data_IF_353512743721
#
_entry.id   IF_353512743721
#
_cell.length_a   1.000
_cell.length_b   1.000
_cell.length_c   1.000
_cell.angle_alpha   90.00
_cell.angle_beta   90.00
_cell.angle_gamma   90.00
#
_symmetry.space_group_name_H-M   'P 1'
#
loop_
_entity.id
_entity.type
_entity.pdbx_description
1 polymer ?
#
# COMPACT_ATOMS: atom_id res chain seq x y z
N UNK A 1 -5.43 88.59 -31.15
CA UNK A 1 -5.70 87.13 -31.37
C UNK A 1 -5.38 85.96 -30.64
N UNK A 2 -6.40 85.34 -30.58
CA UNK A 2 -5.96 83.74 -30.54
C UNK A 2 -5.19 83.53 -28.53
N UNK A 3 -5.89 82.48 -28.17
CA UNK A 3 -6.88 82.05 -27.68
C UNK A 3 -6.73 81.52 -25.89
N UNK A 4 -8.25 80.81 -25.38
CA UNK A 4 -8.06 79.92 -24.76
C UNK A 4 -7.26 79.75 -23.69
N UNK A 5 -7.70 79.11 -21.90
CA UNK A 5 -8.75 78.19 -21.26
C UNK A 5 -9.01 79.12 -19.95
N UNK A 6 -10.12 79.11 -19.41
CA UNK A 6 -10.26 79.08 -18.32
C UNK A 6 -10.96 77.98 -17.46
N UNK A 7 -10.60 77.40 -16.47
CA UNK A 7 -11.13 76.26 -15.39
C UNK A 7 -11.57 76.61 -13.78
N UNK A 8 -12.39 77.09 -13.53
CA UNK A 8 -13.40 77.11 -12.15
C UNK A 8 -13.61 76.20 -11.31
N UNK A 9 -12.80 76.11 -10.75
CA UNK A 9 -13.40 74.90 -9.58
C UNK A 9 -14.27 74.69 -9.10
N UNK A 10 -15.02 73.82 -8.66
CA UNK A 10 -16.67 73.45 -7.54
C UNK A 10 -16.36 72.43 -6.40
N UNK A 11 -16.52 72.88 -5.42
CA UNK A 11 -16.59 71.45 -4.20
C UNK A 11 -17.83 71.04 -4.05
N UNK A 12 -17.83 69.57 -4.00
CA UNK A 12 -18.73 68.51 -4.19
C UNK A 12 -18.93 68.22 -2.60
N UNK A 13 -20.44 68.81 -2.44
CA UNK A 13 -20.97 68.53 -0.54
C UNK A 13 -20.92 66.61 -0.72
N UNK A 14 -20.69 66.06 0.35
CA UNK A 14 -21.08 64.60 0.54
C UNK A 14 -22.83 64.28 0.38
N UNK A 15 -23.44 63.56 0.22
CA UNK A 15 -24.71 62.88 0.71
C UNK A 15 -24.15 61.54 1.18
N UNK A 16 -24.47 60.95 2.23
CA UNK A 16 -24.11 59.58 3.08
C UNK A 16 -25.71 58.98 2.71
N UNK A 17 -25.34 58.14 1.54
CA UNK A 17 -26.10 56.73 1.33
C UNK A 17 -25.96 55.60 2.11
N UNK A 18 -26.60 55.20 3.44
CA UNK A 18 -26.88 54.07 4.10
C UNK A 18 -26.76 52.82 3.41
N UNK A 19 -25.68 52.20 3.39
CA UNK A 19 -25.62 50.65 2.82
C UNK A 19 -26.35 49.48 3.75
N UNK A 20 -27.14 49.33 3.87
CA UNK A 20 -27.82 47.95 4.21
C UNK A 20 -27.07 46.69 3.57
N UNK A 21 -26.05 45.93 4.60
CA UNK A 21 -25.35 44.84 4.01
C UNK A 21 -26.27 43.74 4.74
N UNK A 22 -26.83 43.15 3.75
CA UNK A 22 -27.58 42.05 4.14
C UNK A 22 -26.58 40.72 4.32
N UNK A 23 -25.79 40.51 5.40
CA UNK A 23 -25.19 39.06 5.96
C UNK A 23 -25.80 37.48 4.90
N UNK A 24 -25.17 37.09 4.13
CA UNK A 24 -25.47 36.10 3.77
C UNK A 24 -24.77 35.01 4.83
N UNK A 25 -26.10 34.07 4.77
CA UNK A 25 -25.60 33.41 6.22
C UNK A 25 -24.42 32.56 5.78
N UNK A 26 -23.41 31.92 6.68
CA UNK A 26 -22.32 31.43 6.60
C UNK A 26 -22.85 30.08 6.36
N UNK A 27 -22.03 29.86 5.04
CA UNK A 27 -22.26 27.76 5.08
C UNK A 27 -22.21 27.14 6.15
N UNK A 28 -22.83 26.41 6.51
CA UNK A 28 -23.07 25.88 7.59
C UNK A 28 -21.87 24.69 7.88
N UNK A 29 -20.73 24.57 8.81
CA UNK A 29 -19.72 23.66 8.48
C UNK A 29 -19.99 22.50 8.24
N UNK A 30 -20.01 21.91 7.34
CA UNK A 30 -19.92 20.43 6.74
C UNK A 30 -18.98 19.71 7.42
N UNK A 31 -19.39 19.09 8.22
CA UNK A 31 -18.51 18.12 9.60
C UNK A 31 -17.96 16.98 7.71
N UNK A 32 -16.91 17.31 7.75
CA UNK A 32 -16.01 16.38 7.29
C UNK A 32 -16.21 15.16 7.67
N UNK A 33 -16.50 14.15 7.63
CA UNK A 33 -16.11 12.72 8.76
C UNK A 33 -14.49 12.60 8.54
N UNK A 34 -13.99 12.05 10.03
CA UNK A 34 -13.40 12.09 9.94
C UNK A 34 -12.52 10.47 9.71
N UNK A 35 -11.42 10.64 8.39
CA UNK A 35 -10.97 9.24 7.52
C UNK A 35 -11.55 8.24 8.85
N UNK A 36 -11.09 6.73 8.18
CA UNK A 36 -11.81 6.14 9.30
C UNK A 36 -13.03 5.64 9.92
N UNK A 37 -13.91 6.73 10.08
CA UNK A 37 -15.01 6.33 11.13
C UNK A 37 -16.16 6.24 9.55
N UNK A 38 -15.92 4.82 9.91
CA UNK A 38 -17.78 4.42 8.99
C UNK A 38 -19.06 4.29 10.06
N UNK A 39 -20.06 4.60 9.61
CA UNK A 39 -21.50 3.73 10.88
C UNK A 39 -21.26 2.42 11.15
N UNK A 40 -21.40 2.27 12.10
CA UNK A 40 -21.60 0.31 12.24
C UNK A 40 -22.09 -0.28 11.26
N UNK A 41 -21.23 -1.15 10.61
CA UNK A 41 -21.54 -1.92 9.40
C UNK A 41 -21.34 -3.63 9.92
N UNK A 42 -22.09 -4.38 9.42
CA UNK A 42 -22.50 -5.78 9.22
C UNK A 42 -22.43 -5.92 8.27
N UNK A 43 -21.71 -6.62 7.74
CA UNK A 43 -21.01 -7.45 6.64
C UNK A 43 -22.12 -8.61 5.86
N UNK A 44 -22.65 -8.81 4.79
CA UNK A 44 -23.39 -9.98 4.65
C UNK A 44 -22.29 -11.09 5.42
N UNK A 45 -23.52 -12.35 5.73
CA UNK A 45 -22.83 -13.53 5.91
C UNK A 45 -22.50 -14.77 4.51
N UNK A 46 -21.92 -15.18 4.40
CA UNK A 46 -21.32 -16.93 3.88
C UNK A 46 -22.45 -17.76 4.84
N UNK A 47 -22.66 -18.97 3.88
CA UNK A 47 -23.63 -20.21 4.19
C UNK A 47 -23.42 -20.61 6.33
N UNK A 48 -21.90 -20.73 6.26
CA UNK A 48 -21.24 -20.95 7.51
C UNK A 48 -21.26 -19.70 8.45
N UNK A 49 -21.73 -18.95 8.33
CA UNK A 49 -22.57 -17.45 9.23
C UNK A 49 -21.19 -16.46 9.33
N UNK A 50 -19.95 -16.75 8.85
CA UNK A 50 -19.48 -15.83 8.91
C UNK A 50 -19.17 -14.62 8.42
N UNK A 51 -18.37 -13.36 8.29
CA UNK A 51 -18.28 -12.47 6.90
C UNK A 51 -18.05 -12.60 5.87
N UNK A 52 -18.65 -12.39 4.81
CA UNK A 52 -18.25 -12.74 3.55
C UNK A 52 -17.32 -11.42 2.78
N UNK A 53 -15.81 -12.00 2.87
CA UNK A 53 -14.75 -10.89 2.18
C UNK A 53 -14.90 -11.33 0.95
N UNK A 54 -15.87 -12.08 0.15
CA UNK A 54 -15.17 -12.56 -1.13
C UNK A 54 -15.21 -11.36 -2.19
N UNK A 55 -14.56 -11.01 -2.94
CA UNK A 55 -14.70 -9.91 -4.14
C UNK A 55 -12.97 -9.67 -4.48
N UNK A 56 -13.13 -8.69 -5.58
CA UNK A 56 -11.57 -8.24 -5.67
C UNK A 56 -11.30 -6.40 -5.07
N UNK A 57 -10.52 -6.82 -4.33
CA UNK A 57 -9.92 -5.51 -3.38
C UNK A 57 -8.54 -4.85 -4.39
N UNK A 58 -8.50 -3.39 -3.94
CA UNK A 58 -7.52 -2.42 -4.15
C UNK A 58 -7.09 -1.55 -2.96
N UNK A 59 -5.87 -1.99 -2.92
CA UNK A 59 -5.61 -0.68 -1.48
C UNK A 59 -5.12 1.11 -3.01
N UNK A 60 -5.48 2.06 -2.51
CA UNK A 60 -5.45 3.63 -3.22
C UNK A 60 -4.17 4.10 -2.28
N UNK A 61 -3.22 3.70 -1.90
CA UNK A 61 -2.30 4.45 -0.95
C UNK A 61 -0.96 4.12 -1.96
N UNK A 62 -0.21 5.14 -1.80
CA UNK A 62 1.53 5.04 -2.09
C UNK A 62 2.16 4.01 -1.59
N UNK A 63 2.06 3.40 0.01
CA UNK A 63 2.64 2.61 0.47
C UNK A 63 3.65 1.93 -0.24
N UNK A 64 3.15 1.34 -1.12
CA UNK A 64 4.27 0.57 -2.26
C UNK A 64 5.97 0.90 -2.72
N UNK A 65 5.58 2.43 -2.55
CA UNK A 65 7.04 3.77 -2.85
C UNK A 65 7.47 3.58 -1.54
N UNK A 66 6.73 4.47 -0.22
CA UNK A 66 7.62 3.99 1.23
C UNK A 66 6.21 4.29 1.76
N UNK A 67 6.24 3.18 3.14
CA UNK A 67 4.92 2.95 3.75
C UNK A 67 5.01 4.37 4.89
N UNK A 68 6.19 5.24 4.97
CA UNK A 68 6.02 6.41 5.63
C UNK A 68 5.21 7.80 4.63
N UNK A 69 5.27 8.72 5.50
CA UNK A 69 4.82 9.77 4.34
C UNK A 69 6.12 10.30 4.02
N UNK A 70 5.97 10.28 2.61
CA UNK A 70 6.91 10.63 1.17
C UNK A 70 6.61 11.95 0.50
N UNK A 71 7.49 12.68 0.26
CA UNK A 71 7.11 13.82 -1.43
C UNK A 71 7.20 13.08 -2.62
N UNK A 72 6.66 13.74 -3.51
CA UNK A 72 6.97 13.33 -4.91
C UNK A 72 8.46 13.65 -5.62
N UNK A 73 8.88 12.51 -5.52
CA UNK A 73 10.22 12.09 -6.49
C UNK A 73 10.73 12.14 -7.35
N UNK A 74 11.82 11.68 -7.89
CA UNK A 74 11.81 11.07 -9.37
C UNK A 74 11.78 9.58 -9.24
N UNK A 75 11.41 8.62 -9.91
CA UNK A 75 12.01 7.42 -10.24
C UNK A 75 13.48 6.97 -10.47
N UNK A 76 13.57 5.87 -10.92
CA UNK A 76 15.09 5.33 -11.15
C UNK A 76 15.91 5.87 -12.73
N UNK A 77 14.77 6.66 -13.64
CA UNK A 77 15.39 7.09 -14.74
C UNK A 77 14.32 8.29 -15.47
N UNK A 78 14.61 9.24 -14.73
CA UNK A 78 14.24 10.42 -14.94
C UNK A 78 14.65 11.12 -16.37
N UNK A 79 16.30 10.65 -16.55
CA UNK A 79 16.66 10.73 -17.68
C UNK A 79 16.14 10.66 -19.25
N UNK A 80 15.82 9.25 -18.74
CA UNK A 80 14.86 8.64 -20.34
C UNK A 80 12.88 8.96 -20.10
N UNK A 81 12.30 9.25 -18.90
CA UNK A 81 11.60 8.93 -19.03
C UNK A 81 10.37 10.03 -18.18
N UNK A 82 11.14 11.22 -17.96
CA UNK A 82 10.76 12.18 -17.42
C UNK A 82 9.56 11.90 -15.97
N UNK A 83 8.16 12.77 -16.30
CA UNK A 83 7.46 12.31 -15.02
C UNK A 83 6.56 10.98 -15.36
N UNK A 84 6.93 10.19 -16.59
CA UNK A 84 6.68 9.07 -16.34
C UNK A 84 6.78 8.13 -15.67
N UNK A 85 7.75 7.90 -15.15
CA UNK A 85 8.96 7.31 -14.20
C UNK A 85 8.82 8.06 -12.85
N UNK A 86 8.18 9.48 -12.93
CA UNK A 86 8.19 9.67 -11.00
C UNK A 86 7.23 9.13 -10.09
N UNK A 87 7.63 9.06 -8.69
CA UNK A 87 6.77 8.40 -8.16
C UNK A 87 5.73 9.70 -7.70
N UNK A 88 4.69 9.57 -7.23
CA UNK A 88 3.37 10.30 -6.29
C UNK A 88 4.22 10.50 -5.31
N UNK A 89 4.11 11.87 -4.06
CA UNK A 89 4.11 11.49 -3.14
C UNK A 89 2.76 11.07 -2.38
N UNK A 90 2.81 10.72 -0.84
CA UNK A 90 1.59 10.23 -0.31
C UNK A 90 2.18 10.35 1.07
N UNK A 91 0.94 9.96 1.62
CA UNK A 91 0.13 10.03 3.06
C UNK A 91 0.71 8.31 3.40
N UNK A 92 1.46 8.19 4.28
CA UNK A 92 2.43 7.26 5.02
C UNK A 92 0.60 6.32 6.00
N UNK A 93 1.05 4.72 5.69
CA UNK A 93 -0.07 3.98 6.43
C UNK A 93 0.38 3.92 7.79
N UNK A 94 1.80 4.10 7.91
CA UNK A 94 2.08 3.53 9.51
C UNK A 94 1.74 4.61 10.57
N UNK A 95 1.38 3.81 11.57
CA UNK A 95 0.42 4.40 12.72
C UNK A 95 1.16 5.38 13.63
N UNK A 96 1.15 6.26 13.62
CA UNK A 96 1.86 7.45 14.41
C UNK A 96 3.30 7.77 13.59
N UNK A 97 3.23 7.49 12.06
CA UNK A 97 4.14 7.84 11.25
C UNK A 97 5.73 7.05 11.67
N UNK A 98 5.91 6.71 12.94
CA UNK A 98 7.12 6.38 13.19
C UNK A 98 7.36 4.79 12.86
N UNK A 99 8.24 4.03 12.55
CA UNK A 99 9.02 2.81 12.48
C UNK A 99 10.33 2.85 13.55
N UNK A 100 9.75 2.11 14.82
CA UNK A 100 10.89 1.87 15.50
C UNK A 100 12.06 1.17 15.60
N UNK A 101 12.70 1.62 14.27
CA UNK A 101 14.05 0.76 14.03
C UNK A 101 14.83 0.53 15.39
N UNK A 102 16.08 -0.72 14.91
CA UNK A 102 17.22 -0.43 15.77
C UNK A 102 17.90 0.17 14.94
N UNK A 103 18.83 0.85 15.57
CA UNK A 103 19.91 1.32 15.21
C UNK A 103 20.76 1.39 13.95
N UNK A 104 21.31 -0.57 14.16
CA UNK A 104 21.97 -0.95 12.68
C UNK A 104 20.74 -1.22 11.89
N UNK A 105 19.27 -1.75 12.21
CA UNK A 105 18.14 -1.61 11.30
C UNK A 105 18.04 -0.49 10.37
N UNK A 106 18.05 0.60 11.10
CA UNK A 106 17.74 1.70 10.61
C UNK A 106 19.22 1.99 9.04
N UNK A 107 20.11 1.75 9.61
CA UNK A 107 21.43 2.13 8.99
C UNK A 107 21.64 1.36 7.60
N UNK A 108 20.76 0.19 7.63
CA UNK A 108 20.74 -1.48 6.64
C UNK A 108 19.37 -0.61 5.71
N UNK A 109 17.78 -0.29 6.37
CA UNK A 109 17.09 0.63 5.65
C UNK A 109 17.69 1.24 4.78
N UNK A 110 18.72 2.40 5.01
CA UNK A 110 19.30 3.56 4.53
C UNK A 110 20.12 3.25 3.20
N UNK A 111 20.88 1.84 3.58
CA UNK A 111 21.42 1.49 2.31
C UNK A 111 20.94 0.65 1.73
N UNK A 112 20.09 -0.07 1.83
CA UNK A 112 18.39 -0.90 0.82
C UNK A 112 18.03 0.31 -0.02
N UNK A 113 17.68 1.34 0.11
CA UNK A 113 17.23 2.66 -0.50
C UNK A 113 18.33 3.02 -1.14
N UNK A 114 19.46 2.99 -1.05
CA UNK A 114 20.49 3.48 -2.13
C UNK A 114 21.28 2.31 -2.90
N UNK A 115 20.93 1.29 -2.67
CA UNK A 115 21.09 -0.26 -3.34
C UNK A 115 19.74 -0.55 -4.29
N UNK A 116 18.68 0.11 -3.96
CA UNK A 116 17.37 -0.67 -4.07
C UNK A 116 17.74 -1.04 -5.94
N UNK A 117 18.36 -0.47 -6.64
CA UNK A 117 18.26 -0.55 -7.73
C UNK A 117 19.34 -1.68 -8.78
N UNK A 118 20.19 -2.20 -7.56
CA UNK A 118 21.26 -3.17 -7.97
C UNK A 118 20.33 -4.10 -8.32
N UNK A 119 21.14 -5.07 -9.61
CA UNK A 119 20.72 -6.29 -10.06
C UNK A 119 21.52 -7.47 -9.81
N UNK A 120 21.17 -8.65 -8.91
CA UNK A 120 22.63 -9.62 -9.01
C UNK A 120 21.63 -10.81 -9.36
N UNK A 121 22.53 -11.42 -10.29
CA UNK A 121 22.36 -12.87 -10.99
C UNK A 121 23.29 -13.56 -10.85
N UNK A 122 23.16 -14.58 -9.85
CA UNK A 122 24.07 -15.88 -10.02
C UNK A 122 23.67 -17.41 -9.26
N UNK A 123 24.34 -17.96 -8.91
CA UNK A 123 24.37 -19.35 -8.27
C UNK A 123 24.35 -19.41 -6.95
N UNK A 124 23.72 -18.53 -6.09
CA UNK A 124 24.48 -18.92 -4.59
C UNK A 124 23.13 -18.46 -3.75
N UNK A 125 22.84 -19.03 -2.75
CA UNK A 125 21.77 -19.21 -1.42
C UNK A 125 21.48 -17.70 -1.21
N UNK A 126 22.88 -16.98 -1.11
CA UNK A 126 22.21 -15.83 0.12
C UNK A 126 21.74 -14.76 -1.12
N UNK A 127 21.72 -14.66 -2.92
CA UNK A 127 21.63 -13.57 -3.62
C UNK A 127 20.21 -12.65 -3.58
N UNK A 128 19.28 -13.10 -2.75
CA UNK A 128 18.29 -12.47 -2.91
C UNK A 128 18.54 -11.17 -1.86
N UNK A 129 19.33 -10.83 -1.04
CA UNK A 129 20.39 -9.82 -0.75
C UNK A 129 20.40 -8.49 -0.91
N UNK A 130 20.87 -8.09 -1.95
CA UNK A 130 21.02 -7.14 -2.76
C UNK A 130 19.77 -6.08 -3.78
N UNK A 131 19.41 -5.55 -3.49
CA UNK A 131 18.71 -4.33 -4.36
C UNK A 131 17.05 -4.81 -4.08
N UNK A 132 15.55 -4.31 -4.45
CA UNK A 132 15.08 -4.21 -4.45
C UNK A 132 14.32 -5.68 -4.82
N UNK A 133 13.50 -6.24 -4.22
CA UNK A 133 13.29 -7.69 -4.83
C UNK A 133 12.37 -7.56 -5.72
N UNK A 134 11.02 -6.69 -5.65
CA UNK A 134 9.99 -6.22 -6.58
C UNK A 134 10.40 -5.85 -7.58
N UNK A 135 11.67 -4.95 -8.01
CA UNK A 135 12.25 -5.23 -9.25
C UNK A 135 12.76 -6.10 -9.92
N UNK A 136 12.85 -7.25 -9.43
CA UNK A 136 12.95 -8.58 -10.19
C UNK A 136 11.98 -9.61 -10.11
N UNK A 137 10.98 -8.65 -10.18
CA UNK A 137 9.82 -9.81 -10.05
C UNK A 137 9.29 -10.79 -8.58
N UNK A 138 10.11 -10.46 -8.07
CA UNK A 138 10.06 -11.44 -6.56
C UNK A 138 9.06 -11.27 -5.66
N UNK A 139 8.13 -11.82 -5.57
CA UNK A 139 6.91 -11.92 -5.16
C UNK A 139 7.49 -10.73 -3.34
N UNK A 140 6.27 -9.95 -3.10
CA UNK A 140 6.11 -8.77 -2.29
C UNK A 140 6.13 -9.46 -0.79
N UNK A 141 5.63 -10.21 -0.54
CA UNK A 141 5.31 -10.96 0.78
C UNK A 141 4.05 -10.01 1.15
N UNK A 142 3.57 -10.11 2.96
CA UNK A 142 3.01 -9.77 3.35
C UNK A 142 3.50 -8.77 4.54
N UNK A 143 3.26 -7.67 4.92
CA UNK A 143 1.49 -7.08 4.24
C UNK A 143 1.70 -6.44 2.64
N UNK A 144 3.33 -6.56 1.91
CA UNK A 144 3.28 -5.16 1.12
C UNK A 144 2.42 -5.64 -0.11
N UNK A 145 1.96 -7.20 -0.43
CA UNK A 145 1.43 -7.28 -1.53
C UNK A 145 -0.51 -6.69 -1.52
N UNK A 146 -0.89 -6.75 -0.45
CA UNK A 146 -2.07 -5.91 -0.05
C UNK A 146 -2.37 -4.68 -0.60
N UNK A 147 -1.18 -3.74 -0.45
CA UNK A 147 -0.98 -2.05 -0.47
C UNK A 147 -0.29 -2.12 -1.95
N UNK A 148 -0.02 -2.69 -2.81
CA UNK A 148 1.02 -2.57 -4.04
C UNK A 148 -0.26 -2.16 -4.85
N UNK A 149 -0.06 -1.19 -5.93
CA UNK A 149 -0.83 -0.33 -6.98
C UNK A 149 -1.62 -2.06 -8.35
N UNK A 150 -2.23 -2.67 -7.59
CA UNK A 150 -2.11 -4.07 -8.01
C UNK A 150 -3.69 -4.16 -7.37
N UNK A 151 -4.83 -5.03 -7.75
CA UNK A 151 -5.96 -5.55 -7.11
C UNK A 151 -5.35 -7.05 -6.77
N UNK A 152 -6.12 -7.51 -5.82
CA UNK A 152 -6.37 -8.61 -5.23
C UNK A 152 -7.60 -9.56 -4.94
N UNK A 153 -7.70 -10.75 -5.07
CA UNK A 153 -9.10 -11.18 -4.87
C UNK A 153 -9.24 -12.10 -4.07
N UNK A 154 -10.08 -12.37 -3.15
CA UNK A 154 -10.31 -12.68 -1.88
C UNK A 154 -11.46 -14.19 -2.33
N UNK A 155 -10.83 -15.54 -2.05
CA UNK A 155 -12.17 -16.42 -1.94
C UNK A 155 -11.67 -16.98 -1.49
N UNK A 156 -13.21 -16.63 -0.25
CA UNK A 156 -13.22 -17.95 1.17
C UNK A 156 -14.32 -18.98 0.63
N UNK A 157 -13.71 -19.95 1.45
CA UNK A 157 -14.74 -21.34 2.21
C UNK A 157 -14.20 -21.31 3.46
N UNK A 158 -15.29 -22.25 3.86
CA UNK A 158 -15.42 -22.77 5.57
C UNK A 158 -14.44 -22.74 6.32
N UNK A 159 -13.19 -23.62 5.31
CA UNK A 159 -11.82 -24.30 5.97
C UNK A 159 -10.41 -23.09 5.38
N UNK A 160 -10.64 -22.79 3.92
CA UNK A 160 -9.41 -22.17 3.87
C UNK A 160 -10.06 -20.45 2.95
N UNK A 161 -9.28 -19.60 3.34
CA UNK A 161 -9.38 -18.00 2.51
C UNK A 161 -8.10 -18.32 1.54
N UNK A 162 -8.64 -18.27 0.27
CA UNK A 162 -7.53 -17.69 -1.08
C UNK A 162 -7.09 -16.36 -0.87
N UNK A 163 -6.03 -15.76 -1.08
CA UNK A 163 -5.76 -14.47 -1.96
C UNK A 163 -5.09 -14.39 -2.89
N UNK A 164 -5.81 -14.12 -4.55
CA UNK A 164 -5.17 -14.18 -5.16
C UNK A 164 -4.55 -12.97 -5.91
N UNK A 165 -3.43 -12.68 -5.80
CA UNK A 165 -2.83 -11.42 -6.31
C UNK A 165 -2.93 -11.18 -8.03
N UNK A 166 -2.58 -10.09 -8.54
CA UNK A 166 -2.53 -9.47 -9.77
C UNK A 166 -0.74 -9.39 -9.68
N UNK A 167 -0.20 -8.81 -8.88
CA UNK A 167 1.34 -8.93 -9.63
C UNK A 167 1.65 -10.44 -9.16
N UNK A 168 3.04 -10.68 -10.18
CA UNK A 168 3.76 -11.50 -9.86
C UNK A 168 3.03 -13.19 -9.38
N UNK A 169 1.66 -13.11 -9.89
CA UNK A 169 0.80 -14.72 -9.48
C UNK A 169 0.67 -15.30 -8.37
N UNK A 170 0.79 -14.28 -7.39
CA UNK A 170 1.10 -14.35 -6.00
C UNK A 170 -0.09 -15.18 -5.33
N UNK A 171 0.10 -16.18 -4.78
CA UNK A 171 -0.99 -16.59 -4.25
C UNK A 171 -0.87 -16.42 -2.46
N UNK A 172 -1.76 -16.93 -1.86
CA UNK A 172 -1.56 -16.79 -0.44
C UNK A 172 -2.96 -17.40 0.18
N UNK A 173 -2.52 -18.62 0.52
CA UNK A 173 -3.74 -19.58 1.57
C UNK A 173 -3.44 -19.29 3.20
N UNK A 174 -4.49 -18.88 3.62
CA UNK A 174 -5.33 -18.23 4.98
C UNK A 174 -5.73 -19.74 5.23
N UNK A 175 -5.12 -20.66 6.61
CA UNK A 175 -6.19 -21.92 7.03
C UNK A 175 -6.64 -21.01 7.57
N UNK A 176 -7.78 -21.61 7.90
CA UNK A 176 -8.85 -21.01 9.11
C UNK A 176 -8.50 -22.39 9.87
N UNK A 177 -8.69 -21.89 11.56
CA UNK A 177 -8.42 -22.65 12.63
C UNK A 177 -8.84 -24.08 13.15
N UNK A 178 -10.79 -23.44 12.30
CA UNK A 178 -11.09 -24.95 12.69
C UNK A 178 -11.09 -26.10 11.81
N UNK A 179 -10.46 -26.14 11.20
CA UNK A 179 -9.43 -27.36 10.36
C UNK A 179 -7.73 -27.91 11.30
N UNK A 180 -8.17 -28.84 11.93
CA UNK A 180 -7.06 -29.50 13.47
C UNK A 180 -6.08 -30.21 12.36
N UNK A 181 -6.12 -30.50 10.81
CA UNK A 181 -5.33 -31.01 10.04
C UNK A 181 -4.04 -30.40 9.45
N UNK A 182 -4.27 -29.28 9.30
CA UNK A 182 -3.29 -28.50 9.35
C UNK A 182 -2.35 -27.70 9.80
N UNK A 183 -0.98 -27.78 10.06
CA UNK A 183 0.02 -27.59 11.29
C UNK A 183 0.00 -25.97 11.48
N UNK A 184 -0.33 -25.82 12.88
CA UNK A 184 0.33 -24.53 13.15
C UNK A 184 0.95 -24.02 12.79
N UNK A 185 2.69 -24.43 12.98
CA UNK A 185 3.59 -23.89 12.59
C UNK A 185 3.76 -24.26 10.98
N UNK A 186 4.76 -23.02 10.88
CA UNK A 186 5.11 -22.87 9.36
C UNK A 186 5.79 -23.87 9.40
N UNK A 187 5.87 -25.14 8.19
CA UNK A 187 6.06 -26.44 7.80
C UNK A 187 7.97 -26.00 6.86
N UNK A 188 7.79 -24.61 6.39
CA UNK A 188 9.04 -24.08 5.47
C UNK A 188 8.69 -22.64 5.50
N UNK A 189 10.06 -21.65 5.46
CA UNK A 189 9.89 -19.99 5.34
C UNK A 189 9.57 -20.49 3.74
N UNK A 190 8.28 -19.35 3.50
CA UNK A 190 8.40 -18.79 2.01
C UNK A 190 7.64 -17.51 2.06
N UNK A 191 8.09 -17.22 0.87
CA UNK A 191 7.81 -15.64 0.12
C UNK A 191 6.39 -14.69 0.95
N UNK A 192 5.22 -15.40 0.85
CA UNK A 192 4.16 -14.90 1.40
C UNK A 192 3.89 -15.64 3.27
N UNK A 193 4.66 -16.00 3.52
CA UNK A 193 4.76 -16.74 5.12
C UNK A 193 3.71 -17.98 5.15
N UNK A 194 3.45 -18.40 6.48
CA UNK A 194 2.43 -19.22 6.59
C UNK A 194 1.13 -18.33 7.70
N UNK A 195 -0.34 -18.66 7.02
CA UNK A 195 -1.01 -17.88 7.28
C UNK A 195 -2.05 -18.64 8.33
N UNK A 196 -2.33 -18.33 9.50
CA UNK A 196 -3.64 -18.89 10.39
C UNK A 196 -4.59 -17.92 10.76
N UNK A 197 -6.29 -18.43 9.80
CA UNK A 197 -7.47 -17.66 9.68
C UNK A 197 -7.93 -17.91 11.27
N UNK A 198 -8.46 -16.77 11.58
CA UNK A 198 -9.81 -17.36 12.66
C UNK A 198 -10.51 -15.83 12.70
N UNK A 199 -12.27 -15.58 13.14
CA UNK A 199 -13.01 -14.87 13.18
C UNK A 199 -13.17 -14.49 14.98
N UNK A 200 -12.78 -13.29 15.06
CA UNK A 200 -12.97 -12.59 15.95
C UNK A 200 -14.24 -11.36 15.83
N UNK A 201 -15.20 -11.92 15.99
CA UNK A 201 -16.75 -11.52 15.71
C UNK A 201 -16.95 -11.20 13.77
N UNK A 202 -16.94 -9.86 13.58
CA UNK A 202 -16.73 -9.38 12.20
C UNK A 202 -15.92 -9.30 11.75
N UNK A 203 -14.16 -9.64 12.34
CA UNK A 203 -13.29 -9.38 11.77
C UNK A 203 -12.37 -10.14 11.54
N UNK A 204 -11.88 -10.82 10.62
CA UNK A 204 -10.84 -11.88 10.22
C UNK A 204 -9.60 -11.39 10.62
N UNK A 205 -8.69 -12.17 11.34
CA UNK A 205 -7.82 -12.02 11.88
C UNK A 205 -6.72 -13.07 11.42
N UNK A 206 -5.76 -12.91 10.53
CA UNK A 206 -4.54 -13.52 10.03
C UNK A 206 -3.29 -13.62 11.01
N UNK A 207 -2.70 -14.93 11.63
CA UNK A 207 -1.27 -14.78 12.23
C UNK A 207 -0.50 -15.46 11.08
N UNK A 208 1.05 -14.45 10.78
CA UNK A 208 1.21 -14.92 9.81
C UNK A 208 2.70 -14.68 10.01
N UNK A 209 3.48 -16.08 10.21
CA UNK A 209 5.01 -16.18 10.24
C UNK A 209 5.87 -17.37 8.95
N UNK A 210 7.00 -17.64 9.10
CA UNK A 210 7.88 -18.51 8.50
C UNK A 210 7.92 -17.83 6.94
N UNK A 211 9.10 -16.53 7.09
CA UNK A 211 9.03 -16.15 5.71
C UNK A 211 10.20 -15.57 5.47
N UNK A 212 10.74 -16.07 4.14
CA UNK A 212 12.36 -15.89 4.10
C UNK A 212 12.35 -14.63 4.21
N UNK A 213 13.65 -13.73 4.22
CA UNK A 213 14.29 -12.82 5.00
C UNK A 213 15.04 -11.95 3.45
N UNK A 214 13.66 -11.86 3.00
CA UNK A 214 14.05 -11.29 1.38
C UNK A 214 12.84 -10.78 0.80
N UNK A 215 12.01 -10.39 1.34
CA UNK A 215 10.90 -9.58 0.86
C UNK A 215 11.22 -7.88 1.49
N UNK A 216 10.94 -6.57 1.08
CA UNK A 216 10.84 -5.34 1.50
C UNK A 216 9.31 -4.92 1.52
N UNK A 217 9.35 -4.03 2.53
CA UNK A 217 7.79 -3.48 2.77
C UNK A 217 7.42 -2.53 1.96
N UNK A 218 8.62 -1.59 0.89
CA UNK A 218 8.11 -0.91 0.05
C UNK A 218 9.46 -0.72 -0.89
N UNK A 219 9.44 0.30 -1.91
CA UNK A 219 10.84 0.46 -2.31
C UNK A 219 11.63 1.49 -1.70
N UNK A 220 11.59 2.09 -0.41
CA UNK A 220 12.33 3.04 0.40
C UNK A 220 12.98 2.59 1.07
N UNK A 221 13.00 0.79 1.05
CA UNK A 221 14.40 0.19 1.57
C UNK A 221 13.98 -0.49 3.32
N UNK A 222 13.05 -0.28 3.55
CA UNK A 222 12.18 -1.12 4.74
C UNK A 222 12.04 -2.00 4.54
N UNK A 223 12.86 -3.12 5.62
CA UNK A 223 12.65 -4.68 5.43
C UNK A 223 11.77 -5.41 6.90
N UNK A 224 12.65 -6.15 6.20
CA UNK A 224 12.44 -7.55 7.68
C UNK A 224 13.38 -8.74 7.70
N UNK A 225 13.74 -9.57 8.88
CA UNK A 225 14.53 -10.44 9.05
C UNK A 225 13.20 -12.01 8.46
N UNK A 226 14.12 -13.11 8.71
CA UNK A 226 13.09 -14.05 8.90
C UNK A 226 12.40 -14.48 10.17
N UNK A 227 12.64 -13.22 11.28
CA UNK A 227 11.82 -13.76 12.32
C UNK A 227 10.61 -12.96 12.56
N UNK A 228 10.30 -11.97 10.94
CA UNK A 228 9.10 -11.69 11.26
C UNK A 228 7.73 -12.31 11.70
N UNK A 229 6.66 -11.42 11.92
CA UNK A 229 5.31 -11.97 12.19
C UNK A 229 4.63 -10.89 12.56
N UNK A 230 3.49 -11.15 11.75
CA UNK A 230 2.50 -10.11 11.19
C UNK A 230 1.30 -10.76 11.97
N UNK A 231 0.41 -10.00 12.30
CA UNK A 231 -1.06 -10.02 12.60
C UNK A 231 -2.21 -8.74 12.06
N UNK A 232 -2.52 -9.58 11.13
CA UNK A 232 -3.28 -8.43 9.87
C UNK A 232 -5.14 -9.07 10.25
N UNK A 233 -5.64 -7.88 10.56
CA UNK A 233 -7.26 -7.43 10.24
C UNK A 233 -7.47 -7.20 9.32
N UNK A 234 -8.90 -7.60 9.10
CA UNK A 234 -9.84 -7.39 8.01
C UNK A 234 -11.12 -7.37 8.28
N UNK A 235 -11.00 -6.41 8.57
CA UNK A 235 -12.99 -5.45 8.93
C UNK A 235 -13.31 -5.14 8.23
N UNK A 236 -14.76 -5.40 7.65
CA UNK A 236 -15.86 -4.92 6.79
C UNK A 236 -15.85 -3.68 7.46
N UNK A 237 -15.86 -2.19 6.90
CA UNK A 237 -16.10 -0.88 7.12
C UNK A 237 -17.39 -0.77 6.59
N UNK A 238 -17.52 -0.92 5.16
CA UNK A 238 -19.00 -0.53 4.59
C UNK A 238 -18.83 -2.23 3.56
N UNK A 239 -20.24 -1.83 2.42
CA UNK A 239 -20.44 -2.56 1.33
C UNK A 239 -19.06 -2.96 0.53
N UNK A 240 -18.34 -1.54 0.66
CA UNK A 240 -17.31 -1.55 -0.56
C UNK A 240 -16.11 -0.98 0.26
N UNK A 241 -15.69 -1.13 1.50
CA UNK A 241 -14.67 -0.69 2.13
C UNK A 241 -14.43 -2.19 3.24
N UNK A 242 -13.03 -2.29 3.52
CA UNK A 242 -12.71 -3.18 4.42
C UNK A 242 -11.70 -2.47 5.04
N UNK A 243 -11.63 -2.21 6.14
CA UNK A 243 -10.70 -1.52 7.38
C UNK A 243 -9.38 -2.96 7.52
N UNK A 244 -7.85 -2.70 6.58
CA UNK A 244 -7.09 -3.32 6.96
C UNK A 244 -6.64 -2.96 7.76
N UNK A 245 -5.85 -3.33 8.80
CA UNK A 245 -4.70 -3.13 9.90
C UNK A 245 -3.57 -4.23 10.15
N UNK A 246 -2.26 -4.15 10.40
CA UNK A 246 -1.24 -5.40 10.30
C UNK A 246 -0.14 -4.53 11.46
N UNK A 247 0.03 -5.42 12.50
CA UNK A 247 1.07 -5.01 13.81
C UNK A 247 1.91 -6.15 13.30
N UNK A 248 3.07 -5.38 13.30
CA UNK A 248 4.37 -6.04 12.73
C UNK A 248 5.30 -6.12 13.85
N UNK A 249 5.78 -7.31 13.75
CA UNK A 249 6.67 -7.58 14.86
C UNK A 249 8.16 -8.25 14.45
N UNK A 250 9.17 -7.92 14.68
CA UNK A 250 10.11 -8.31 14.37
C UNK A 250 11.13 -7.86 14.75
N UNK A 251 12.10 -8.94 16.12
CA UNK A 251 12.86 -8.57 17.19
C UNK A 251 14.39 -8.06 16.74
N UNK A 252 14.47 -8.23 15.62
CA UNK A 252 15.96 -8.38 14.62
C UNK A 252 15.76 -7.00 14.27
N UNK A 253 14.76 -6.68 13.91
CA UNK A 253 15.16 -5.04 13.28
C UNK A 253 14.26 -4.48 13.99
N UNK A 254 13.25 -4.39 14.69
CA UNK A 254 12.60 -3.52 15.72
C UNK A 254 12.96 -3.50 17.04
N UNK A 255 12.64 -2.14 17.95
CA UNK A 255 12.73 -2.23 19.49
C UNK A 255 11.35 -2.62 19.87
N UNK A 256 10.05 -2.21 19.18
CA UNK A 256 9.05 -3.03 19.55
C UNK A 256 7.87 -2.90 18.34
N UNK A 257 7.05 -3.65 18.67
CA UNK A 257 6.08 -3.80 17.62
C UNK A 257 5.64 -2.50 16.82
N UNK A 258 4.99 -2.30 15.28
CA UNK A 258 4.41 -1.09 15.33
C UNK A 258 3.15 -1.55 14.55
N UNK A 259 2.34 -0.88 14.12
CA UNK A 259 0.94 -1.16 13.25
C UNK A 259 1.01 0.28 11.94
N UNK A 260 0.27 -0.41 10.88
CA UNK A 260 0.05 -0.06 9.82
C UNK A 260 -1.60 -0.06 9.48
N UNK A 261 -2.00 1.18 8.86
CA UNK A 261 -3.78 0.45 8.58
C UNK A 261 -4.12 1.77 7.30
N UNK A 262 -4.82 0.99 6.69
CA UNK A 262 -5.71 1.58 5.61
C UNK A 262 -6.74 0.92 4.60
N UNK A 263 -7.89 2.11 4.12
CA UNK A 263 -8.95 0.97 3.40
C UNK A 263 -8.92 0.03 2.04
N UNK A 264 -8.95 -0.96 2.28
CA UNK A 264 -8.91 -1.48 1.24
C UNK A 264 -10.26 -1.48 0.36
N UNK A 265 -10.29 -0.95 -1.00
CA UNK A 265 -11.71 -0.72 -1.73
C UNK A 265 -11.99 -1.85 -2.42
N UNK A 266 -13.14 -2.04 -2.59
CA UNK A 266 -13.40 -3.19 -3.64
C UNK A 266 -14.01 -2.31 -5.01
N UNK A 267 -13.59 -3.21 -6.13
CA UNK A 267 -13.76 -2.95 -7.28
C UNK A 267 -14.70 -3.10 -7.84
N UNK A 268 -15.26 -1.97 -8.55
CA UNK A 268 -16.93 -2.10 -9.19
C UNK A 268 -17.34 -2.06 -10.32
N UNK A 269 -16.68 -2.47 -11.21
CA UNK A 269 -16.53 -2.71 -12.38
C UNK A 269 -17.37 -3.82 -12.79
N UNK A 270 -18.24 -3.34 -13.85
CA UNK A 270 -18.79 -4.57 -14.81
C UNK A 270 -18.22 -5.29 -15.06
N UNK A 271 -18.48 -6.67 -14.66
CA UNK A 271 -17.91 -7.88 -15.04
C UNK A 271 -15.93 -7.86 -14.78
N UNK A 272 -15.63 -7.41 -13.65
CA UNK A 272 -14.07 -7.21 -13.15
C UNK A 272 -14.22 -8.50 -13.08
N UNK A 273 -12.21 -8.69 -13.36
CA UNK A 273 -12.18 -9.72 -13.59
C UNK A 273 -10.42 -9.64 -12.87
N UNK A 274 -9.98 -10.50 -12.12
CA UNK A 274 -8.64 -10.22 -11.84
C UNK A 274 -7.50 -10.51 -13.04
N UNK A 275 -6.95 -9.36 -13.75
CA UNK A 275 -5.86 -9.81 -14.40
C UNK A 275 -4.69 -10.22 -14.39
N UNK A 276 -3.60 -10.93 -15.07
CA UNK A 276 -2.44 -11.28 -15.08
C UNK A 276 -1.86 -10.50 -15.54
N UNK A 277 -0.49 -9.98 -14.01
CA UNK A 277 0.53 -8.94 -14.35
C UNK A 277 1.67 -10.17 -14.17
N UNK A 278 2.04 -10.58 -15.08
CA UNK A 278 3.11 -11.60 -15.17
C UNK A 278 4.25 -10.89 -15.37
N UNK A 279 5.13 -10.48 -14.65
CA UNK A 279 6.46 -9.32 -14.11
C UNK A 279 7.59 -10.41 -14.71
N UNK A 280 7.50 -11.30 -14.83
CA UNK A 280 8.96 -12.27 -14.92
C UNK A 280 9.82 -11.53 -16.50
N UNK A 281 8.52 -11.54 -17.64
CA UNK A 281 9.19 -10.92 -19.04
C UNK A 281 9.36 -9.49 -19.02
N UNK A 282 9.33 -8.87 -18.29
CA UNK A 282 9.14 -7.49 -18.10
C UNK A 282 10.96 -7.26 -17.44
N UNK A 283 11.19 -8.38 -16.97
CA UNK A 283 12.64 -8.10 -16.17
C UNK A 283 13.28 -8.69 -16.64
N UNK A 284 13.23 -9.84 -17.60
CA UNK A 284 14.31 -10.85 -18.09
C UNK A 284 15.53 -10.03 -18.97
N UNK A 285 15.13 -8.86 -19.60
CA UNK A 285 16.52 -8.24 -19.92
C UNK A 285 17.29 -7.44 -19.26
N UNK A 286 16.60 -6.66 -17.85
CA UNK A 286 16.92 -6.34 -16.88
C UNK A 286 18.04 -7.55 -15.85
N UNK A 287 17.86 -8.44 -15.98
CA UNK A 287 17.94 -9.57 -15.15
C UNK A 287 19.21 -10.12 -16.45
N UNK A 288 18.78 -10.41 -17.26
CA UNK A 288 19.72 -11.56 -18.51
C UNK A 288 19.79 -10.94 -19.40
N UNK A 289 19.98 -9.75 -19.63
CA UNK A 289 20.31 -9.01 -20.93
C UNK A 289 21.81 -8.97 -21.23
N UNK A 290 22.86 -9.12 -20.41
CA UNK A 290 23.79 -8.82 -20.60
C UNK A 290 24.32 -10.46 -20.91
N UNK A 291 23.83 -11.52 -21.28
CA UNK A 291 24.07 -13.27 -21.36
C UNK A 291 23.08 -13.49 -23.14
N UNK A 292 22.11 -12.22 -22.92
CA UNK A 292 21.71 -12.43 -24.72
C UNK A 292 22.30 -12.32 -26.39
N UNK A 293 22.29 -13.33 -26.50
CA UNK A 293 23.17 -13.24 -27.83
C UNK A 293 22.77 -12.44 -28.41
N UNK A 294 23.71 -11.25 -28.78
CA UNK A 294 23.38 -10.21 -29.66
C UNK A 294 23.70 -10.94 -31.72
N UNK A 295 22.05 -10.97 -31.90
CA UNK A 295 21.88 -10.62 -33.56
C UNK A 295 21.69 -9.71 -33.67
N UNK A 296 23.60 -9.73 -34.66
CA UNK A 296 23.65 -8.54 -35.74
C UNK A 296 22.48 -8.44 -36.57
N UNK A 297 21.86 -7.13 -36.72
CA UNK A 297 20.40 -7.11 -37.15
C UNK A 297 21.27 -6.31 -39.09
#
# INVERSE_FOLDING_TARGET
MIGFVIVAGAVFMLMTGGRSTGQAPAPSAVKVPTPGQFPPYRAPRTADGTPDLNGIWQAFVTADIDVQDHDAQAGPRPDMMGAYDAWPGGQGIVEGGEIPYKPEALAKKKENAEKRMVVNITSDPHRHDAGDPELKCYMPGVPRANYMPFPFQIIQTPHVIMMAYEYARALRTIYMENDKTIPQEPPADSWMGWSRGHFEGDTLVVDSKGFVPYSWFDRAGDYHSDALHVVERYTHASPYHIMYEATIEDPNVFTRPWKMSFPLYRRMEKNIQLVDFNCTEFVLDLLYGQYSKKVDK
#
